data_IF_365784479703
#
_entry.id   IF_365784479703
#
_cell.length_a   1.000
_cell.length_b   1.000
_cell.length_c   1.000
_cell.angle_alpha   90.00
_cell.angle_beta   90.00
_cell.angle_gamma   90.00
#
_symmetry.space_group_name_H-M   'P 1'
#
loop_
_entity.id
_entity.type
_entity.pdbx_description
1 polymer ?
#
# COMPACT_ATOMS: atom_id res chain seq x y z
N UNK A 1 -31.14 26.76 28.07
CA UNK A 1 -31.03 25.61 28.46
C UNK A 1 -30.78 24.38 27.33
N UNK A 2 -31.97 24.42 26.98
CA UNK A 2 -32.17 23.47 25.83
C UNK A 2 -31.78 23.94 24.53
N UNK A 3 -31.40 25.15 23.98
CA UNK A 3 -30.68 25.68 23.35
C UNK A 3 -29.21 25.25 23.68
N UNK A 4 -28.52 25.44 24.51
CA UNK A 4 -27.25 25.34 24.57
C UNK A 4 -27.05 23.84 24.55
N UNK A 5 -27.63 23.32 24.97
CA UNK A 5 -27.50 21.23 25.26
C UNK A 5 -28.03 20.90 23.61
N UNK A 6 -28.43 21.16 22.65
CA UNK A 6 -28.40 21.88 21.14
C UNK A 6 -27.08 21.50 21.01
N UNK A 7 -26.43 22.54 20.85
CA UNK A 7 -25.60 23.29 20.73
C UNK A 7 -23.91 22.48 20.83
N UNK A 8 -24.21 22.25 21.96
CA UNK A 8 -23.06 21.24 22.89
C UNK A 8 -23.16 19.53 21.75
N UNK A 9 -24.72 19.31 21.61
CA UNK A 9 -24.62 17.73 20.46
C UNK A 9 -23.97 18.19 19.34
N UNK A 10 -24.41 19.25 18.47
CA UNK A 10 -24.18 19.41 16.89
C UNK A 10 -22.30 19.35 17.24
N UNK A 11 -22.02 20.05 18.22
CA UNK A 11 -20.79 20.30 17.96
C UNK A 11 -19.51 19.03 18.38
N UNK A 12 -20.36 17.99 19.07
CA UNK A 12 -19.90 16.80 19.70
C UNK A 12 -20.14 15.71 18.40
N UNK A 13 -21.18 15.85 17.83
CA UNK A 13 -21.11 14.88 16.30
C UNK A 13 -20.12 15.76 15.62
N UNK A 14 -20.24 16.86 15.21
CA UNK A 14 -18.83 17.35 14.25
C UNK A 14 -17.72 17.15 14.46
N UNK A 15 -17.04 16.91 15.92
CA UNK A 15 -15.76 16.29 16.17
C UNK A 15 -15.48 14.94 15.57
N UNK A 16 -16.52 14.29 16.22
CA UNK A 16 -16.42 12.58 15.89
C UNK A 16 -16.38 12.29 14.38
N UNK A 17 -17.28 12.96 13.72
CA UNK A 17 -16.72 13.04 12.10
C UNK A 17 -15.92 13.59 11.34
N UNK A 18 -14.71 14.52 11.70
CA UNK A 18 -13.83 15.09 11.46
C UNK A 18 -12.77 13.88 12.04
N UNK A 19 -12.74 13.65 13.24
CA UNK A 19 -11.49 12.19 13.62
C UNK A 19 -12.14 11.51 12.82
N UNK A 20 -13.04 11.01 12.74
CA UNK A 20 -13.65 9.44 11.58
C UNK A 20 -12.97 9.79 10.32
N UNK A 21 -12.74 10.96 10.00
CA UNK A 21 -12.96 11.05 8.65
C UNK A 21 -11.07 11.38 8.25
N UNK A 22 -10.41 11.94 9.59
CA UNK A 22 -9.29 11.87 9.77
C UNK A 22 -8.62 10.75 9.63
N UNK A 23 -9.08 9.54 10.35
CA UNK A 23 -8.74 8.27 10.78
C UNK A 23 -8.76 7.70 9.62
N UNK A 24 -10.04 8.00 8.51
CA UNK A 24 -10.13 7.08 7.23
C UNK A 24 -8.93 7.58 6.05
N UNK A 25 -8.57 8.97 6.45
CA UNK A 25 -7.50 9.43 5.46
C UNK A 25 -5.80 8.58 6.07
N UNK A 26 -5.72 8.33 7.17
CA UNK A 26 -4.48 7.99 7.79
C UNK A 26 -4.52 6.58 8.13
N UNK A 27 -5.33 6.09 7.77
CA UNK A 27 -5.80 4.51 7.09
C UNK A 27 -5.29 4.11 5.69
N UNK A 28 -6.09 5.26 4.90
CA UNK A 28 -5.71 5.22 3.41
C UNK A 28 -4.68 5.55 3.14
N UNK A 29 -3.59 6.30 3.80
CA UNK A 29 -2.50 6.79 3.59
C UNK A 29 -1.53 5.79 3.79
N UNK A 30 -1.60 4.73 5.07
CA UNK A 30 -1.21 3.43 5.39
C UNK A 30 -1.62 2.69 4.50
N UNK A 31 -2.58 2.31 4.01
CA UNK A 31 -2.98 1.41 2.76
C UNK A 31 -2.00 2.09 1.15
N UNK A 32 -1.68 3.21 0.63
CA UNK A 32 -0.87 3.44 -0.34
C UNK A 32 0.48 2.43 -0.39
N UNK A 33 0.26 1.85 -1.58
CA UNK A 33 1.75 1.54 -2.25
C UNK A 33 2.45 2.17 -2.73
N UNK A 34 1.96 3.29 -3.20
CA UNK A 34 2.38 4.72 -3.83
C UNK A 34 2.19 6.22 -3.19
N UNK A 35 2.87 6.85 -3.94
CA UNK A 35 2.36 8.01 -3.26
C UNK A 35 1.84 8.49 -3.98
N UNK A 36 0.22 8.79 -3.33
CA UNK A 36 -0.87 9.25 -4.78
C UNK A 36 -1.29 8.40 -5.55
N UNK A 37 -1.04 7.02 -4.92
CA UNK A 37 -2.02 6.12 -5.50
C UNK A 37 -3.17 5.14 -4.81
N UNK A 38 -3.96 5.59 -5.17
CA UNK A 38 -5.11 4.74 -3.67
C UNK A 38 -5.24 3.46 -4.12
N UNK A 39 -4.80 2.18 -3.59
CA UNK A 39 -4.98 0.86 -3.84
C UNK A 39 -6.07 0.23 -3.95
N UNK A 40 -6.98 0.52 -3.36
CA UNK A 40 -8.03 0.45 -3.15
C UNK A 40 -8.07 -0.82 -2.27
N UNK A 41 -6.75 -1.29 -1.48
CA UNK A 41 -6.74 -2.47 -0.79
C UNK A 41 -7.87 -2.21 0.72
N UNK A 42 -8.37 -3.22 1.12
CA UNK A 42 -9.48 -3.27 2.17
C UNK A 42 -8.31 -2.73 3.46
N UNK A 43 -9.66 -2.16 4.22
CA UNK A 43 -8.77 -1.09 5.84
C UNK A 43 -8.51 -1.93 6.21
N UNK A 44 -9.12 -3.02 6.68
CA UNK A 44 -9.18 -4.39 7.65
C UNK A 44 -7.22 -4.90 7.40
N UNK A 45 -6.76 -4.98 6.42
CA UNK A 45 -5.40 -5.14 6.12
C UNK A 45 -4.34 -4.36 6.59
N UNK A 46 -4.50 -2.91 7.70
CA UNK A 46 -3.68 -2.20 7.93
C UNK A 46 -3.95 -2.84 9.62
N UNK A 47 -4.70 -3.85 9.86
CA UNK A 47 -4.75 -4.25 11.28
C UNK A 47 -4.71 -5.59 10.97
N UNK A 48 -4.80 -6.48 10.20
CA UNK A 48 -5.48 -8.26 10.25
C UNK A 48 -3.79 -8.67 9.86
N UNK A 49 -3.14 -9.81 10.16
CA UNK A 49 -1.99 -10.42 9.86
C UNK A 49 -2.47 -11.48 9.19
N UNK A 50 -3.48 -11.22 7.95
CA UNK A 50 -3.70 -12.17 7.16
C UNK A 50 -2.45 -12.13 6.04
N UNK A 51 -2.29 -13.53 5.30
CA UNK A 51 -1.18 -13.52 4.43
C UNK A 51 -1.35 -12.71 3.39
N UNK A 52 -2.82 -11.92 2.89
CA UNK A 52 -2.65 -10.99 1.73
C UNK A 52 -2.25 -9.56 2.98
N UNK A 53 -2.48 -8.85 3.95
CA UNK A 53 -2.51 -8.25 4.16
C UNK A 53 -0.68 -7.86 4.58
N UNK A 54 -0.24 -9.17 4.76
CA UNK A 54 1.81 -8.93 5.13
C UNK A 54 2.09 -8.89 3.81
N UNK A 55 1.58 -9.29 2.54
CA UNK A 55 1.88 -9.55 1.36
C UNK A 55 1.78 -8.06 0.91
N UNK A 56 0.85 -7.03 0.97
CA UNK A 56 0.74 -5.31 0.79
C UNK A 56 1.67 -5.28 1.74
N UNK A 57 1.23 -5.03 2.71
CA UNK A 57 2.78 -4.33 3.32
C UNK A 57 4.12 -4.73 2.94
N UNK A 58 4.59 -6.10 2.18
CA UNK A 58 6.01 -5.68 1.80
C UNK A 58 5.93 -5.22 0.16
N UNK A 59 4.72 -5.10 -0.27
CA UNK A 59 4.42 -4.55 -0.93
C UNK A 59 5.49 -2.83 -1.20
N UNK A 60 4.25 -2.01 0.09
CA UNK A 60 4.54 -1.05 0.43
C UNK A 60 5.74 -0.62 0.48
N UNK A 61 6.56 -1.76 1.17
CA UNK A 61 7.86 -1.48 1.60
C UNK A 61 8.84 -1.20 0.39
N UNK A 62 9.05 -2.40 -0.30
CA UNK A 62 9.48 -2.49 -1.95
C UNK A 62 9.00 -1.30 -2.57
N UNK A 63 8.09 -0.59 -2.88
CA UNK A 63 7.83 0.70 -3.58
C UNK A 63 8.28 1.87 -2.82
N UNK A 64 9.05 2.03 -1.40
CA UNK A 64 9.70 3.09 -0.38
C UNK A 64 10.81 2.65 -0.74
N UNK A 65 11.91 1.60 -0.68
CA UNK A 65 12.72 1.14 -1.33
C UNK A 65 13.24 2.03 -3.19
N UNK A 66 12.16 1.16 -3.72
CA UNK A 66 12.05 1.93 -4.94
C UNK A 66 12.28 3.08 -5.64
N UNK A 67 11.46 3.86 -4.62
CA UNK A 67 11.27 5.33 -4.95
C UNK A 67 12.42 6.35 -4.46
N UNK A 68 13.23 5.56 -3.70
CA UNK A 68 14.88 6.69 -2.77
C UNK A 68 15.45 6.08 -3.68
N UNK A 69 15.53 5.25 -4.72
CA UNK A 69 16.77 4.61 -5.74
C UNK A 69 17.21 5.77 -6.32
N UNK A 70 18.39 6.71 -6.85
CA UNK A 70 18.76 7.56 -7.19
C UNK A 70 18.70 7.37 -8.84
N UNK A 71 18.48 8.39 -9.46
CA UNK A 71 18.25 8.55 -10.91
C UNK A 71 19.53 8.71 -11.92
N UNK A 72 20.79 7.76 -11.77
CA UNK A 72 22.13 7.96 -12.07
C UNK A 72 21.99 8.15 -13.57
N UNK A 73 21.01 7.74 -14.57
CA UNK A 73 21.12 8.00 -16.34
C UNK A 73 19.29 7.09 -16.66
N UNK A 74 19.46 7.51 -17.70
CA UNK A 74 18.06 7.06 -18.24
C UNK A 74 17.50 5.83 -18.17
N UNK A 75 18.56 5.08 -18.38
CA UNK A 75 18.68 3.20 -18.41
C UNK A 75 18.02 3.54 -16.70
N UNK A 76 18.15 3.70 -15.78
CA UNK A 76 18.26 3.91 -14.16
C UNK A 76 16.42 4.59 -13.96
N UNK A 77 16.32 5.06 -14.61
CA UNK A 77 15.07 5.71 -14.42
C UNK A 77 14.14 4.87 -15.32
N UNK A 78 14.20 4.14 -16.73
CA UNK A 78 13.42 3.30 -16.84
C UNK A 78 12.83 1.72 -15.65
N UNK A 79 14.51 1.82 -15.56
CA UNK A 79 13.87 0.31 -14.86
C UNK A 79 13.77 0.56 -13.35
N UNK A 80 13.60 1.96 -12.47
CA UNK A 80 12.95 2.11 -11.52
C UNK A 80 11.03 2.10 -12.15
N UNK A 81 10.96 3.22 -13.23
CA UNK A 81 9.57 3.28 -13.84
C UNK A 81 8.84 1.97 -13.86
N UNK A 82 9.77 0.50 -14.39
CA UNK A 82 9.69 -0.77 -14.62
C UNK A 82 9.31 -1.42 -13.42
N UNK A 83 9.70 -1.18 -12.34
CA UNK A 83 9.54 -1.70 -11.02
C UNK A 83 8.37 -1.33 -10.75
N UNK A 84 7.95 -0.05 -10.96
CA UNK A 84 6.85 0.76 -9.85
C UNK A 84 5.41 -0.02 -10.73
N UNK A 85 5.64 0.10 -12.28
CA UNK A 85 4.53 -0.53 -12.82
C UNK A 85 4.34 -1.83 -12.17
N UNK A 86 5.44 -2.77 -11.73
CA UNK A 86 5.47 -4.41 -11.65
C UNK A 86 4.46 -4.41 -10.04
N UNK A 87 4.99 -3.50 -9.55
CA UNK A 87 4.74 -3.54 -8.10
C UNK A 87 3.42 -3.12 -8.26
N UNK A 88 2.89 -2.07 -8.94
CA UNK A 88 0.85 -1.62 -9.30
C UNK A 88 0.33 -2.77 -9.56
N UNK A 89 0.83 -3.58 -10.76
CA UNK A 89 0.23 -4.32 -10.79
C UNK A 89 -0.15 -5.81 -10.22
N UNK A 90 1.26 -6.43 -9.12
CA UNK A 90 1.23 -7.29 -8.26
C UNK A 90 0.18 -6.61 -7.00
N UNK A 91 -0.15 -5.48 -6.79
CA UNK A 91 -1.02 -5.02 -5.51
C UNK A 91 -2.39 -5.05 -6.09
N UNK A 92 -2.37 -4.77 -7.54
CA UNK A 92 -3.95 -4.69 -8.35
C UNK A 92 -4.67 -6.31 -7.97
N UNK A 93 -3.66 -7.07 -8.55
CA UNK A 93 -4.09 -8.61 -8.81
C UNK A 93 -3.71 -9.43 -6.55
N UNK A 94 -3.00 -8.67 -6.64
CA UNK A 94 -3.85 -8.93 -4.85
C UNK A 94 -5.13 -9.03 -4.38
N UNK A 95 -5.27 -7.17 -4.50
CA UNK A 95 -6.42 -6.74 -3.61
C UNK A 95 -7.88 -7.65 -5.27
N UNK A 96 -7.46 -8.30 -6.43
CA UNK A 96 -8.65 -8.65 -6.62
C UNK A 96 -8.45 -10.35 -6.25
N UNK A 97 -7.18 -11.02 -6.05
CA UNK A 97 -7.65 -11.82 -4.56
C UNK A 97 -7.92 -12.12 -3.57
N UNK A 98 -7.67 -10.76 -2.95
CA UNK A 98 -8.34 -10.72 -1.34
C UNK A 98 -9.85 -9.98 -1.47
N UNK A 99 -10.24 -9.70 -2.38
CA UNK A 99 -11.69 -9.50 -2.90
C UNK A 99 -12.79 -10.61 -3.15
N UNK A 100 -11.86 -11.93 -3.63
CA UNK A 100 -12.45 -12.76 -4.04
C UNK A 100 -13.31 -13.78 -2.90
N UNK A 101 -14.12 -14.90 -3.01
CA UNK A 101 -14.75 -15.54 -2.36
C UNK A 101 -14.02 -17.23 -1.83
N UNK A 102 -13.03 -17.64 -3.17
CA UNK A 102 -12.88 -18.58 -3.49
C UNK A 102 -11.45 -19.32 -2.32
N UNK A 103 -11.42 -20.81 -2.54
CA UNK A 103 -11.16 -21.90 -1.65
C UNK A 103 -9.42 -21.71 -1.89
N UNK A 104 -9.39 -21.67 -3.88
CA UNK A 104 -8.02 -22.01 -3.86
C UNK A 104 -6.82 -19.95 -3.54
N UNK A 105 -7.76 -19.25 -3.10
CA UNK A 105 -7.43 -17.97 -2.60
C UNK A 105 -5.49 -18.20 -2.29
N UNK A 106 -5.13 -19.04 -1.40
CA UNK A 106 -4.15 -19.00 -0.47
C UNK A 106 -2.98 -19.54 -1.35
N UNK A 107 -3.43 -20.96 -2.24
CA UNK A 107 -2.38 -20.99 -3.85
C UNK A 107 -1.97 -20.06 -4.73
N UNK A 108 -3.34 -18.90 -4.51
CA UNK A 108 -3.03 -17.94 -5.21
C UNK A 108 -1.85 -16.84 -5.07
N UNK A 109 -2.13 -16.39 -3.61
CA UNK A 109 -1.44 -15.75 -2.65
C UNK A 109 -0.11 -15.79 -2.81
N UNK A 110 0.24 -17.83 -2.64
CA UNK A 110 1.19 -18.03 -2.46
C UNK A 110 2.16 -17.76 -3.67
N UNK A 111 1.70 -17.92 -5.31
CA UNK A 111 2.11 -17.68 -6.53
C UNK A 111 2.35 -16.62 -6.29
N UNK A 112 1.82 -15.54 -5.78
CA UNK A 112 1.89 -14.31 -6.09
C UNK A 112 3.68 -13.86 -5.09
N UNK A 113 3.85 -14.72 -3.82
CA UNK A 113 4.90 -14.34 -3.30
C UNK A 113 6.19 -14.85 -4.13
N UNK A 114 6.07 -15.92 -4.90
CA UNK A 114 7.27 -16.08 -6.10
C UNK A 114 7.55 -14.69 -6.54
N UNK A 115 7.07 -14.59 -7.25
CA UNK A 115 6.95 -13.42 -8.44
C UNK A 115 7.16 -11.62 -7.21
N UNK A 116 6.70 -11.55 -6.30
CA UNK A 116 7.42 -10.60 -5.19
C UNK A 116 8.92 -10.80 -4.96
N UNK A 117 9.23 -12.46 -4.80
CA UNK A 117 10.50 -12.00 -3.92
C UNK A 117 11.52 -11.50 -5.35
N UNK A 118 10.95 -12.34 -6.97
CA UNK A 118 11.91 -12.02 -8.21
C UNK A 118 11.97 -10.45 -7.92
N UNK A 119 11.33 -9.65 -7.59
CA UNK A 119 11.20 -8.05 -7.83
C UNK A 119 11.99 -7.79 -6.74
N UNK A 120 11.70 -8.50 -5.67
CA UNK A 120 12.54 -7.84 -4.53
C UNK A 120 13.76 -7.92 -4.68
N UNK A 121 14.36 -9.44 -4.58
CA UNK A 121 16.06 -9.51 -5.43
C UNK A 121 16.05 -8.40 -6.93
N UNK A 122 15.53 -8.07 -7.96
CA UNK A 122 15.85 -7.55 -8.48
C UNK A 122 16.29 -5.73 -8.35
N UNK A 123 15.27 -5.04 -7.12
CA UNK A 123 15.28 -3.91 -6.71
C UNK A 123 16.65 -3.95 -6.02
N UNK A 124 16.50 -5.29 -5.20
CA UNK A 124 17.64 -5.43 -4.29
C UNK A 124 19.33 -5.36 -5.61
N UNK A 125 19.22 -5.68 -6.24
CA UNK A 125 20.09 -5.56 -7.46
C UNK A 125 20.78 -4.54 -7.76
N UNK A 126 19.36 -3.22 -8.36
CA UNK A 126 19.25 -1.89 -8.55
C UNK A 126 20.00 -1.27 -7.58
N UNK A 127 19.92 -1.43 -6.62
CA UNK A 127 20.48 -0.83 -5.25
C UNK A 127 21.80 -1.50 -5.17
N UNK A 128 22.58 -2.11 -5.37
CA UNK A 128 23.77 -2.15 -5.56
C UNK A 128 24.33 -1.93 -6.44
N UNK A 129 24.16 -2.28 -7.72
CA UNK A 129 24.66 -1.54 -8.86
C UNK A 129 24.11 0.49 -8.85
N UNK A 130 23.82 1.18 -8.31
CA UNK A 130 24.12 2.24 -7.83
C UNK A 130 24.62 2.48 -6.75
N UNK A 131 26.18 3.13 -6.84
CA UNK A 131 27.28 3.69 -6.34
C UNK A 131 26.93 4.86 -5.21
N UNK A 132 26.20 4.67 -3.92
CA UNK A 132 26.96 5.68 -3.08
C UNK A 132 27.67 6.78 -3.31
N UNK A 133 26.94 8.33 -3.59
CA UNK A 133 28.02 9.33 -3.91
C UNK A 133 27.90 10.04 -2.67
#
# INVERSE_FOLDING_TARGET
MLLAVLVLIVVGVLLVVVLARRSKTQLAAQLEVLPGMPTGAPIEWAHEETPEARMHRRLVDLARAVMVLPLTDDAALERKVAAENRIAELDSRLIAIGAGTDPSRQEAVTGLGGELAELESEVSALRRLSPRR
#
